data_IF_818711971843
#
_entry.id   IF_818711971843
#
_cell.length_a   1.000
_cell.length_b   1.000
_cell.length_c   1.000
_cell.angle_alpha   90.00
_cell.angle_beta   90.00
_cell.angle_gamma   90.00
#
_symmetry.space_group_name_H-M   'P 1'
#
loop_
_entity.id
_entity.type
_entity.pdbx_description
1 polymer ?
#
# COMPACT_ATOMS: atom_id res chain seq x y z
N UNK A 1 -17.65 2.49 -2.98
CA UNK A 1 -16.98 2.68 -1.72
C UNK A 1 -15.16 3.06 -1.94
N UNK A 2 -15.14 4.34 -0.96
CA UNK A 2 -13.28 4.70 -1.21
C UNK A 2 -12.89 4.15 0.27
N UNK A 3 -11.88 3.08 0.22
CA UNK A 3 -10.95 2.72 1.31
C UNK A 3 -11.12 3.46 2.62
N UNK A 4 -11.28 4.63 2.82
CA UNK A 4 -11.13 5.86 3.86
C UNK A 4 -12.92 5.97 4.22
N UNK A 5 -13.66 5.29 3.77
CA UNK A 5 -15.20 5.30 4.59
C UNK A 5 -15.01 3.69 5.14
N UNK A 6 -14.25 2.75 4.99
CA UNK A 6 -13.95 2.09 5.51
C UNK A 6 -13.19 2.02 7.20
N UNK A 7 -12.32 3.02 6.75
CA UNK A 7 -11.40 3.43 7.98
C UNK A 7 -12.03 4.37 9.22
N UNK A 8 -13.59 4.29 9.52
CA UNK A 8 -13.96 4.23 10.25
C UNK A 8 -14.25 3.30 10.98
N UNK A 9 -14.83 1.71 10.19
CA UNK A 9 -14.71 0.34 11.03
C UNK A 9 -13.36 -0.06 11.48
N UNK A 10 -12.07 0.18 10.50
CA UNK A 10 -11.17 -0.08 10.67
C UNK A 10 -10.34 0.70 12.08
N UNK A 11 -10.55 1.83 12.61
CA UNK A 11 -9.97 2.52 13.95
C UNK A 11 -10.70 1.43 15.24
N UNK A 12 -10.99 0.76 15.18
CA UNK A 12 -11.22 -0.19 16.30
C UNK A 12 -9.92 -1.59 16.08
N UNK A 13 -10.09 -1.97 15.32
CA UNK A 13 -9.07 -3.12 14.24
C UNK A 13 -7.79 -2.38 14.24
N UNK A 14 -7.61 -1.33 14.01
CA UNK A 14 -6.03 -0.49 13.90
C UNK A 14 -5.96 -0.68 15.22
N UNK A 15 -6.96 -0.48 16.72
CA UNK A 15 -5.88 -0.54 18.16
C UNK A 15 -5.57 -2.07 18.46
N UNK A 16 -5.89 -2.87 17.21
CA UNK A 16 -5.76 -4.34 18.09
C UNK A 16 -4.59 -5.19 17.61
N UNK A 17 -3.91 -4.34 16.61
CA UNK A 17 -2.93 -5.18 14.96
C UNK A 17 -1.65 -4.74 15.44
N UNK A 18 -1.25 -4.68 16.20
CA UNK A 18 0.23 -4.46 16.50
C UNK A 18 0.80 -5.61 16.56
N UNK A 19 2.18 -5.82 15.46
CA UNK A 19 2.60 -6.89 15.33
C UNK A 19 2.79 -7.95 16.56
N UNK A 20 3.30 -7.23 17.52
CA UNK A 20 3.43 -8.40 19.12
C UNK A 20 2.12 -8.76 19.44
N UNK A 21 0.85 -8.27 18.97
CA UNK A 21 -0.36 -8.96 19.49
C UNK A 21 -0.84 -9.93 18.52
N UNK A 22 -0.61 -10.19 17.24
CA UNK A 22 -0.89 -10.82 16.51
C UNK A 22 0.06 -12.10 16.59
N UNK A 23 0.92 -11.83 16.91
CA UNK A 23 2.29 -13.19 17.84
C UNK A 23 2.29 -13.56 18.77
N UNK A 24 1.72 -12.85 19.72
CA UNK A 24 1.55 -13.28 20.92
C UNK A 24 -0.09 -13.95 21.39
N UNK A 25 -0.96 -13.81 20.42
CA UNK A 25 -2.25 -14.30 20.46
C UNK A 25 -2.37 -15.59 20.34
N UNK A 26 -2.05 -16.82 20.53
CA UNK A 26 -2.03 -18.16 20.50
C UNK A 26 -2.89 -18.99 21.55
N UNK A 27 -3.88 -18.14 21.58
CA UNK A 27 -4.49 -18.66 22.06
C UNK A 27 -5.78 -19.02 21.86
N UNK A 28 -6.66 -20.36 22.56
CA UNK A 28 -7.67 -21.04 21.83
C UNK A 28 -8.88 -20.00 21.72
N UNK A 29 -9.07 -18.88 22.16
CA UNK A 29 -10.19 -18.01 22.06
C UNK A 29 -9.59 -16.72 21.29
N UNK A 30 -8.59 -16.45 20.23
CA UNK A 30 -8.29 -15.88 19.63
C UNK A 30 -9.08 -15.68 18.48
N UNK A 31 -9.30 -14.60 17.71
CA UNK A 31 -9.90 -14.37 16.21
C UNK A 31 -8.83 -14.85 15.05
N UNK A 32 -9.67 -15.85 14.18
CA UNK A 32 -8.64 -16.56 13.13
C UNK A 32 -8.16 -14.31 12.29
N UNK A 33 -7.20 -15.01 11.44
CA UNK A 33 -6.72 -14.06 10.25
C UNK A 33 -8.09 -13.54 9.67
N UNK A 34 -9.19 -14.60 9.32
CA UNK A 34 -9.68 -14.39 8.12
C UNK A 34 -11.00 -14.07 9.00
N UNK A 35 -11.21 -14.00 10.57
CA UNK A 35 -12.28 -13.19 11.04
C UNK A 35 -11.71 -11.82 11.07
N UNK A 36 -10.27 -11.32 11.39
CA UNK A 36 -9.89 -9.68 11.36
C UNK A 36 -9.74 -9.58 9.81
N UNK A 37 -9.90 -10.14 8.82
CA UNK A 37 -9.51 -9.51 7.09
C UNK A 37 -11.03 -9.67 7.05
N UNK A 38 -11.74 -9.54 7.19
CA UNK A 38 -13.44 -10.12 6.73
C UNK A 38 -13.80 -9.09 6.73
N UNK A 39 -13.54 -8.19 7.72
CA UNK A 39 -14.31 -6.49 8.02
C UNK A 39 -13.74 -5.27 6.83
N UNK A 40 -12.05 -5.21 7.06
CA UNK A 40 -11.99 -4.94 5.83
C UNK A 40 -11.57 -4.79 4.14
N UNK A 41 -11.90 -6.27 3.87
CA UNK A 41 -12.46 -6.35 2.65
C UNK A 41 -13.93 -6.48 2.18
N UNK A 42 -14.96 -6.66 3.13
CA UNK A 42 -16.49 -6.41 2.93
C UNK A 42 -16.30 -5.20 2.76
N UNK A 43 -15.65 -3.97 3.47
CA UNK A 43 -15.92 -2.94 3.48
C UNK A 43 -15.34 -2.05 2.24
N UNK A 44 -14.17 -2.68 1.52
CA UNK A 44 -14.07 -2.39 0.03
C UNK A 44 -13.08 -3.04 -0.83
N UNK A 45 -14.17 -3.18 -2.38
CA UNK A 45 -13.79 -4.22 -3.17
C UNK A 45 -12.51 -3.31 -3.78
N UNK A 46 -11.84 -2.49 -3.58
CA UNK A 46 -10.79 -2.44 -3.95
C UNK A 46 -9.52 -2.95 -3.00
N UNK A 47 -9.72 -3.24 -2.14
CA UNK A 47 -9.09 -4.34 -0.87
C UNK A 47 -9.01 -5.73 -1.29
N UNK A 48 -10.39 -6.02 -2.07
CA UNK A 48 -10.85 -7.34 -2.34
C UNK A 48 -9.66 -7.87 -3.94
N UNK A 49 -10.07 -6.66 -4.40
CA UNK A 49 -9.06 -6.58 -5.51
C UNK A 49 -7.26 -6.71 -5.26
N UNK A 50 -7.22 -6.09 -4.54
CA UNK A 50 -5.39 -5.86 -4.21
C UNK A 50 -5.25 -7.17 -3.47
N UNK A 51 -6.00 -7.74 -2.56
CA UNK A 51 -5.68 -9.19 -2.13
C UNK A 51 -5.32 -10.04 -3.38
N UNK A 52 -6.36 -10.50 -3.98
CA UNK A 52 -6.11 -11.18 -5.20
C UNK A 52 -4.85 -11.03 -6.06
N UNK A 53 -4.49 -9.89 -6.32
CA UNK A 53 -3.44 -9.56 -7.01
C UNK A 53 -2.44 -9.62 -6.23
N UNK A 54 -2.03 -9.22 -5.09
CA UNK A 54 -1.09 -9.20 -4.06
C UNK A 54 -0.90 -10.57 -3.85
N UNK A 55 -1.77 -11.50 -4.07
CA UNK A 55 -1.13 -13.17 -3.69
C UNK A 55 -0.70 -13.94 -5.18
N UNK A 56 -0.87 -13.07 -6.20
CA UNK A 56 -0.31 -13.66 -7.04
C UNK A 56 0.93 -13.03 -7.75
N UNK A 57 1.07 -11.92 -7.22
CA UNK A 57 2.53 -11.07 -7.16
C UNK A 57 3.87 -11.22 -6.22
N UNK A 58 3.21 -12.19 -4.57
CA UNK A 58 3.75 -12.74 -3.83
C UNK A 58 3.64 -13.95 -4.49
N UNK A 59 3.31 -14.85 -5.00
CA UNK A 59 3.58 -16.44 -5.55
C UNK A 59 4.69 -16.07 -6.98
N UNK A 60 4.72 -15.21 -7.83
CA UNK A 60 6.11 -14.66 -8.61
C UNK A 60 6.90 -14.52 -7.91
N UNK A 61 7.42 -14.46 -6.62
CA UNK A 61 8.29 -13.65 -6.36
C UNK A 61 8.68 -12.07 -6.33
N UNK A 62 7.42 -11.32 -6.72
CA UNK A 62 7.61 -9.80 -7.71
C UNK A 62 7.57 -9.07 -6.05
N UNK A 63 8.01 -7.82 -6.46
CA UNK A 63 8.13 -6.94 -5.46
C UNK A 63 6.68 -5.83 -5.32
N UNK A 64 6.35 -5.41 -4.65
CA UNK A 64 5.55 -4.22 -4.90
C UNK A 64 5.37 -2.77 -4.02
N UNK A 65 5.28 -1.80 -4.61
CA UNK A 65 4.87 -0.59 -4.20
C UNK A 65 3.84 -0.17 -4.39
N UNK A 66 2.97 -0.01 -3.29
CA UNK A 66 1.79 0.60 -3.02
C UNK A 66 1.99 2.23 -2.46
N UNK A 67 1.34 3.01 -3.50
CA UNK A 67 1.29 4.20 -3.14
C UNK A 67 0.17 5.26 -2.89
N UNK A 68 -0.18 5.85 -2.10
CA UNK A 68 -1.22 6.32 -1.57
C UNK A 68 -0.31 7.93 -1.31
N UNK A 69 -1.22 8.99 -3.21
CA UNK A 69 -0.72 10.29 -2.99
C UNK A 69 -2.26 10.99 -2.57
N UNK A 70 -1.38 12.06 -1.49
CA UNK A 70 -2.41 12.81 -0.95
C UNK A 70 -1.63 13.65 0.42
N UNK A 71 -2.86 14.81 0.60
CA UNK A 71 -2.16 15.46 1.95
C UNK A 71 -2.33 14.51 3.35
N UNK A 72 -2.42 15.28 4.30
CA UNK A 72 -1.80 14.36 5.64
C UNK A 72 -3.40 13.47 6.29
N UNK A 73 -4.55 14.01 5.65
CA UNK A 73 -5.99 13.10 5.88
C UNK A 73 -5.55 11.47 5.44
N UNK A 74 -4.96 11.44 4.15
CA UNK A 74 -5.04 10.44 3.58
C UNK A 74 -4.08 9.41 4.09
N UNK A 75 -3.18 10.07 5.23
CA UNK A 75 -2.20 8.66 5.75
C UNK A 75 -2.79 7.86 6.58
N UNK A 76 -4.40 8.50 6.81
CA UNK A 76 -5.30 7.30 7.53
C UNK A 76 -6.07 5.76 6.50
N UNK A 77 -5.17 6.16 5.41
CA UNK A 77 -5.33 5.18 4.33
C UNK A 77 -3.97 4.43 4.10
N UNK A 78 -2.80 5.22 4.37
CA UNK A 78 -1.89 4.07 4.63
C UNK A 78 -1.55 3.20 5.91
N UNK A 79 -2.59 3.56 7.02
CA UNK A 79 -2.63 2.80 8.36
C UNK A 79 -3.76 1.76 8.44
N UNK A 80 -4.97 2.04 7.50
CA UNK A 80 -5.26 0.79 6.93
C UNK A 80 -4.28 -0.20 6.20
N UNK A 81 -3.96 -0.29 5.10
CA UNK A 81 -3.16 -1.26 4.56
C UNK A 81 -1.83 -1.13 4.83
N UNK A 82 -1.31 -0.77 5.84
CA UNK A 82 -0.55 -1.54 7.14
C UNK A 82 -1.08 -2.61 7.80
N UNK A 83 -2.30 -2.14 8.41
CA UNK A 83 -3.09 -3.42 9.51
C UNK A 83 -3.29 -4.50 8.51
N UNK A 84 -4.03 -4.07 6.74
CA UNK A 84 -4.02 -5.31 6.00
C UNK A 84 -2.96 -6.21 5.59
N UNK A 85 -1.80 -5.41 5.11
CA UNK A 85 -0.77 -6.61 5.02
C UNK A 85 0.13 -6.94 6.16
N UNK A 86 -0.20 -6.55 7.34
CA UNK A 86 0.17 -7.80 8.73
C UNK A 86 -0.38 -8.09 8.69
N UNK A 87 -1.38 -8.08 8.14
CA UNK A 87 -2.75 -9.44 8.83
C UNK A 87 -2.83 -10.39 7.84
N UNK A 88 -1.98 -10.04 6.53
CA UNK A 88 -1.61 -11.28 5.55
C UNK A 88 -0.62 -12.06 5.95
N UNK A 89 0.36 -11.30 6.95
CA UNK A 89 1.87 -11.72 7.15
C UNK A 89 3.02 -11.87 5.72
N UNK A 90 2.39 -10.90 5.40
CA UNK A 90 3.62 -10.29 4.00
C UNK A 90 4.85 -8.78 4.79
N UNK A 91 5.68 -9.24 4.05
CA UNK A 91 6.66 -8.44 4.24
C UNK A 91 6.58 -6.97 4.02
N UNK A 92 6.75 -6.18 4.78
CA UNK A 92 6.84 -5.21 4.46
C UNK A 92 7.47 -3.31 4.92
N UNK A 93 7.29 -2.63 4.27
CA UNK A 93 8.62 -1.33 4.85
C UNK A 93 7.35 -0.27 4.72
N UNK A 94 7.80 0.91 5.20
CA UNK A 94 6.62 1.73 5.44
C UNK A 94 7.59 2.87 4.90
N UNK A 95 6.81 3.91 4.35
CA UNK A 95 7.70 5.27 4.12
C UNK A 95 6.97 6.40 4.03
N UNK A 96 6.55 7.32 5.20
CA UNK A 96 5.86 8.65 4.98
C UNK A 96 6.21 9.38 4.46
N UNK A 97 5.35 10.57 4.30
CA UNK A 97 5.68 11.98 3.50
C UNK A 97 6.48 12.41 4.12
N UNK A 98 6.96 12.38 5.02
CA UNK A 98 7.92 13.59 5.87
C UNK A 98 8.98 12.84 5.52
N UNK A 99 9.49 13.68 3.80
CA UNK A 99 11.07 13.29 3.35
C UNK A 99 12.32 13.17 4.45
N UNK A 100 12.26 14.06 5.09
CA UNK A 100 13.88 14.18 5.89
C UNK A 100 13.79 13.30 7.41
N UNK A 101 12.35 12.81 7.13
CA UNK A 101 12.87 11.17 8.35
C UNK A 101 13.38 10.52 8.15
N UNK A 102 14.46 10.03 9.20
CA UNK A 102 15.41 9.24 9.02
C UNK A 102 14.72 7.94 8.79
N UNK A 103 13.56 7.69 9.11
CA UNK A 103 12.37 6.35 9.30
C UNK A 103 12.81 6.71 7.34
N UNK A 104 11.90 7.59 7.07
CA UNK A 104 11.57 7.44 5.57
C UNK A 104 12.60 6.87 4.76
N UNK A 105 13.57 7.47 4.74
CA UNK A 105 14.98 7.17 3.62
C UNK A 105 15.52 5.55 4.47
N UNK A 106 15.60 5.38 5.45
CA UNK A 106 15.99 4.18 5.99
C UNK A 106 14.65 2.45 4.91
N UNK A 107 13.07 3.08 5.40
CA UNK A 107 12.30 2.33 4.59
C UNK A 107 12.64 2.23 3.15
N UNK A 108 13.00 3.22 2.27
CA UNK A 108 13.19 3.17 1.06
C UNK A 108 14.49 2.37 0.45
N UNK A 109 15.68 2.86 1.57
CA UNK A 109 17.10 1.51 1.18
C UNK A 109 17.19 0.36 1.29
N UNK A 110 16.13 0.00 3.14
CA UNK A 110 15.49 -1.38 3.00
C UNK A 110 14.79 -2.22 1.84
N UNK A 111 14.14 -1.40 1.81
CA UNK A 111 12.79 -2.00 0.25
C UNK A 111 14.12 -2.08 -0.84
N UNK A 112 15.06 -0.96 -1.11
CA UNK A 112 16.16 -1.66 -2.45
C UNK A 112 16.79 -2.76 -2.42
N UNK A 113 17.67 -2.26 -0.64
CA UNK A 113 18.72 -3.20 -0.97
C UNK A 113 17.94 -4.97 -0.50
N UNK A 114 17.10 -5.34 -0.32
CA UNK A 114 16.28 -6.56 -0.76
C UNK A 114 16.19 -7.46 -1.49
N UNK A 115 16.60 -8.18 -1.78
CA UNK A 115 17.22 -9.30 -2.86
C UNK A 115 15.97 -10.35 -3.09
N UNK A 116 15.29 -10.61 -2.29
CA UNK A 116 13.97 -11.17 -2.59
C UNK A 116 12.58 -10.80 -1.86
N UNK A 117 11.30 -11.32 -2.24
CA UNK A 117 10.16 -10.59 -1.94
C UNK A 117 10.00 -10.90 -0.22
N UNK A 118 10.68 -12.31 0.28
CA UNK A 118 11.00 -12.70 1.13
C UNK A 118 10.90 -11.91 2.48
N UNK A 119 12.21 -11.09 1.74
CA UNK A 119 12.84 -9.94 2.81
C UNK A 119 12.08 -8.82 2.63
N UNK A 120 11.30 -8.33 1.80
CA UNK A 120 10.63 -7.11 1.68
C UNK A 120 9.73 -7.09 0.23
N UNK A 121 8.11 -7.80 0.60
CA UNK A 121 7.48 -7.86 -0.63
C UNK A 121 6.82 -6.49 -0.72
N UNK A 122 6.25 -5.64 -0.02
CA UNK A 122 5.62 -4.09 -0.48
C UNK A 122 6.33 -3.58 0.53
N UNK A 123 6.71 -2.01 -0.35
CA UNK A 123 6.29 -0.74 0.33
C UNK A 123 5.10 -0.34 0.49
N UNK A 124 4.89 0.53 1.40
CA UNK A 124 3.90 1.56 1.66
C UNK A 124 4.01 2.84 1.68
N UNK A 125 3.90 3.30 0.86
CA UNK A 125 4.27 4.78 0.70
C UNK A 125 2.96 5.82 0.69
N UNK A 126 3.42 6.69 1.32
CA UNK A 126 2.51 7.59 1.21
C UNK A 126 3.50 8.71 0.75
N UNK A 127 2.79 9.44 -0.30
CA UNK A 127 3.45 10.48 -1.07
C UNK A 127 2.15 12.05 -0.84
N UNK A 128 3.69 12.66 -1.02
CA UNK A 128 2.89 14.25 -0.84
C UNK A 128 3.92 15.32 -1.95
N UNK A 129 4.18 14.89 -2.76
CA UNK A 129 5.04 15.74 -3.95
C UNK A 129 7.05 14.85 -3.57
N UNK A 130 6.71 13.99 -3.21
CA UNK A 130 8.16 12.88 -2.79
C UNK A 130 8.53 12.47 -4.80
N UNK A 131 9.40 12.30 -4.67
CA UNK A 131 10.01 12.16 -6.37
C UNK A 131 10.99 10.86 -6.35
N UNK A 132 10.85 10.40 -5.53
CA UNK A 132 12.16 9.16 -5.10
C UNK A 132 11.42 7.98 -5.78
N UNK A 133 12.35 7.83 -7.16
CA UNK A 133 11.92 6.79 -8.27
C UNK A 133 12.31 5.63 -7.37
N UNK A 134 11.21 4.50 -7.92
CA UNK A 134 10.81 3.31 -7.14
C UNK A 134 11.65 1.90 -8.05
N UNK A 135 13.07 2.33 -8.61
CA UNK A 135 13.49 1.50 -8.88
C UNK A 135 13.94 -0.73 -8.79
N UNK A 136 13.47 -0.63 -7.77
CA UNK A 136 13.27 -2.24 -7.38
C UNK A 136 12.14 -2.72 -7.40
N UNK A 137 10.89 -1.68 -7.38
CA UNK A 137 10.10 -2.27 -7.16
C UNK A 137 9.38 -3.05 -8.71
N UNK A 138 8.92 -4.23 -8.80
CA UNK A 138 8.57 -4.85 -10.00
C UNK A 138 7.03 -4.95 -10.48
N UNK A 139 5.97 -4.18 -9.30
CA UNK A 139 5.20 -3.18 -9.12
C UNK A 139 4.59 -2.14 -8.75
N UNK A 140 4.36 -1.33 -9.17
CA UNK A 140 3.53 0.27 -8.93
C UNK A 140 2.34 -0.04 -8.80
N UNK A 141 1.29 0.32 -7.57
CA UNK A 141 -0.21 0.03 -7.29
C UNK A 141 -0.20 1.84 -7.38
N UNK A 142 -1.30 2.20 -7.45
CA UNK A 142 -1.69 3.45 -6.66
C UNK A 142 -3.33 3.59 -6.60
N UNK A 143 -3.15 3.50 -5.37
CA UNK A 143 -4.34 3.50 -4.83
C UNK A 143 -5.65 4.42 -4.69
N UNK A 144 -4.71 5.63 -4.28
CA UNK A 144 -5.41 6.90 -4.43
C UNK A 144 -4.40 7.87 -5.57
N UNK A 145 -4.98 7.93 -6.87
CA UNK A 145 -4.33 9.33 -7.61
C UNK A 145 -4.58 10.44 -7.17
N UNK A 146 -3.75 11.20 -7.73
CA UNK A 146 -3.79 13.02 -7.38
C UNK A 146 -5.31 13.04 -8.29
N UNK A 147 -5.98 14.12 -7.54
CA UNK A 147 -7.29 14.65 -8.38
C UNK A 147 -6.90 14.98 -9.21
N UNK A 148 -5.97 16.02 -9.36
CA UNK A 148 -5.10 16.77 -10.26
C UNK A 148 -4.33 15.59 -11.16
N UNK A 149 -4.92 15.58 -12.49
CA UNK A 149 -4.32 14.50 -13.66
C UNK A 149 -2.94 15.02 -13.82
N UNK A 150 -2.79 15.91 -14.07
CA UNK A 150 -0.92 16.31 -14.01
C UNK A 150 -0.12 16.04 -13.43
N UNK A 151 -0.70 16.05 -11.81
CA UNK A 151 0.28 15.89 -10.58
C UNK A 151 0.02 13.98 -10.87
N UNK A 152 -1.02 13.93 -11.29
CA UNK A 152 -0.78 12.25 -11.14
C UNK A 152 0.11 11.76 -12.36
N UNK A 153 0.32 11.86 -13.34
CA UNK A 153 1.31 11.86 -14.79
C UNK A 153 2.57 12.12 -14.42
N UNK A 154 3.00 13.10 -13.39
CA UNK A 154 4.21 13.71 -13.33
C UNK A 154 4.75 12.98 -11.93
N UNK A 155 3.69 11.97 -11.24
CA UNK A 155 4.02 11.04 -9.67
C UNK A 155 4.19 9.88 -10.46
N UNK A 156 3.16 9.41 -11.90
CA UNK A 156 4.01 8.09 -12.47
C UNK A 156 5.53 8.27 -13.03
N UNK A 157 5.45 9.54 -14.11
CA UNK A 157 6.97 9.57 -14.66
C UNK A 157 8.27 9.63 -13.60
N UNK A 158 8.03 10.86 -12.00
CA UNK A 158 9.32 10.86 -11.57
C UNK A 158 9.39 8.91 -10.62
N UNK A 159 8.60 8.25 -10.12
CA UNK A 159 8.31 6.78 -9.78
C UNK A 159 8.98 5.72 -10.74
N UNK A 160 9.01 6.13 -12.07
CA UNK A 160 9.39 5.10 -13.06
C UNK A 160 10.60 5.47 -14.11
N UNK A 161 11.03 6.63 -13.61
CA UNK A 161 11.84 7.11 -13.95
C UNK A 161 12.72 6.52 -14.21
N UNK A 162 14.37 6.86 -15.15
CA UNK A 162 15.63 6.23 -15.33
C UNK A 162 16.30 5.36 -14.23
N UNK A 163 16.76 3.79 -14.61
CA UNK A 163 16.98 3.25 -13.32
C UNK A 163 16.67 1.95 -13.04
N UNK A 164 15.42 1.77 -13.08
CA UNK A 164 14.47 0.81 -13.95
C UNK A 164 15.40 -0.45 -14.30
N UNK A 165 15.71 -1.49 -13.45
CA UNK A 165 16.73 -3.13 -14.28
C UNK A 165 15.86 -3.95 -14.66
N UNK A 166 14.04 -3.79 -14.84
CA UNK A 166 13.39 -4.71 -15.52
C UNK A 166 12.42 -4.21 -15.56
N UNK A 167 11.52 -5.08 -16.33
CA UNK A 167 10.52 -4.02 -16.96
C UNK A 167 8.91 -4.00 -15.82
N UNK A 168 8.47 -2.41 -15.67
CA UNK A 168 7.86 -2.76 -14.20
C UNK A 168 6.44 -2.34 -14.63
N UNK A 169 5.47 -3.25 -13.93
CA UNK A 169 3.90 -2.69 -14.60
C UNK A 169 3.29 -1.71 -13.26
N UNK A 170 2.75 -0.98 -13.98
CA UNK A 170 1.94 0.17 -13.20
C UNK A 170 0.77 -0.51 -13.01
N UNK A 171 -0.05 -0.39 -12.54
CA UNK A 171 -1.63 -0.93 -11.70
C UNK A 171 -1.79 0.68 -11.63
N UNK A 172 -3.35 1.03 -11.35
CA UNK A 172 -4.21 1.99 -11.19
C UNK A 172 -5.01 1.53 -10.69
N UNK A 173 -5.97 1.19 -9.19
CA UNK A 173 -7.00 1.12 -9.14
C UNK A 173 -8.58 2.13 -8.62
N UNK A 174 -8.79 2.05 -9.69
CA UNK A 174 -10.05 3.24 -9.30
C UNK A 174 -11.25 2.52 -9.54
N UNK A 175 -12.43 3.15 -8.77
CA UNK A 175 -13.67 2.48 -8.72
C UNK A 175 -14.52 3.78 -9.87
N UNK A 176 -15.49 2.73 -9.83
CA UNK A 176 -16.17 3.16 -11.33
C UNK A 176 -17.06 4.17 -10.80
N UNK A 177 -16.93 5.23 -11.52
CA UNK A 177 -18.33 6.49 -10.68
C UNK A 177 -17.49 7.17 -9.23
N UNK A 178 -16.56 6.97 -9.06
CA UNK A 178 -15.87 7.56 -7.47
C UNK A 178 -15.07 8.96 -8.32
N UNK A 179 -14.61 9.56 -7.78
CA UNK A 179 -13.79 10.86 -8.29
C UNK A 179 -12.37 10.38 -8.44
N UNK A 180 -11.50 9.17 -8.27
CA UNK A 180 -10.69 8.52 -9.04
C UNK A 180 -10.88 8.39 -10.77
N UNK A 181 -12.48 7.84 -10.91
CA UNK A 181 -12.49 7.73 -12.78
C UNK A 181 -12.63 8.84 -13.08
N UNK A 182 -13.55 9.93 -12.08
CA UNK A 182 -13.30 11.00 -13.02
C UNK A 182 -12.06 11.96 -13.43
N UNK A 183 -10.96 11.88 -12.52
CA UNK A 183 -10.06 12.42 -12.64
C UNK A 183 -9.27 11.80 -14.10
N UNK A 184 -9.54 10.31 -14.42
CA UNK A 184 -8.84 10.16 -15.20
C UNK A 184 -9.38 9.75 -16.71
N UNK A 185 -11.07 10.59 -16.56
CA UNK A 185 -11.81 10.68 -17.98
C UNK A 185 -10.90 12.10 -18.57
N UNK A 186 -10.45 13.26 -17.75
CA UNK A 186 -10.09 14.52 -18.19
C UNK A 186 -8.67 14.44 -18.67
#
# INVERSE_FOLDING_TARGET
>A
ARILDSAAASRSLLKRCTKDEIRAHGGADAPSQSELLAPLLEASGKLQCLETMLAGYHADGKRVALVVSGDASSRSLVDVLETFVCLHGWSYERADAVKDGVAHKRALQRFSLARTADECFILLLHTSGDRTPLTAADVVVFLQPSWDPVCHVKSLVDKMSVGLTRPATVVLLASVGAMDDYALRL
#
